data_IF_068236477628
#
_entry.id   IF_068236477628
#
_cell.length_a   1.000
_cell.length_b   1.000
_cell.length_c   1.000
_cell.angle_alpha   90.00
_cell.angle_beta   90.00
_cell.angle_gamma   90.00
#
_symmetry.space_group_name_H-M   'P 1'
#
loop_
_entity.id
_entity.type
_entity.pdbx_description
1 polymer ?
#
# COMPACT_ATOMS: atom_id res chain seq x y z
N UNK A 1 -17.91 27.83 18.57
CA UNK A 1 -16.75 26.52 18.70
C UNK A 1 -15.68 26.54 18.57
N UNK A 2 -15.07 25.87 19.95
CA UNK A 2 -13.52 26.04 20.15
C UNK A 2 -13.11 25.29 18.74
N UNK A 3 -12.55 26.13 17.51
CA UNK A 3 -11.60 25.92 16.83
C UNK A 3 -10.29 25.02 17.22
N UNK A 4 -10.35 23.56 17.23
CA UNK A 4 -9.75 22.91 17.77
C UNK A 4 -8.46 23.39 16.50
N UNK A 5 -6.98 23.28 17.32
CA UNK A 5 -6.16 23.56 16.88
C UNK A 5 -5.26 22.72 15.49
N UNK A 6 -5.54 23.43 14.06
CA UNK A 6 -5.13 22.91 12.79
C UNK A 6 -3.87 22.89 12.59
N UNK A 7 -3.11 22.17 12.22
CA UNK A 7 -2.12 22.74 11.36
C UNK A 7 -1.75 21.62 10.04
N UNK A 8 -1.79 22.64 8.50
CA UNK A 8 -1.63 22.32 7.94
C UNK A 8 -0.45 21.53 7.37
N UNK A 9 0.12 20.67 6.69
CA UNK A 9 1.05 19.42 6.58
C UNK A 9 1.34 19.99 4.75
N UNK A 10 2.05 18.73 4.13
CA UNK A 10 2.25 18.55 2.93
C UNK A 10 1.48 18.37 2.21
N UNK A 11 1.42 18.86 0.82
CA UNK A 11 0.46 18.41 0.04
C UNK A 11 0.77 16.91 -0.47
N UNK A 12 -0.71 16.32 -0.76
CA UNK A 12 -0.84 15.41 -1.45
C UNK A 12 -1.28 14.73 -2.34
N UNK A 13 -1.39 14.02 -2.98
CA UNK A 13 -2.88 13.32 -4.39
C UNK A 13 -2.68 11.83 -3.44
N UNK A 14 -4.23 11.43 -4.04
CA UNK A 14 -4.39 10.05 -3.07
C UNK A 14 -5.34 9.72 -4.86
N UNK A 15 -5.11 8.79 -5.18
CA UNK A 15 -5.98 7.55 -6.19
C UNK A 15 -7.05 6.89 -5.08
N UNK A 16 -8.49 7.41 -5.59
CA UNK A 16 -9.46 6.47 -5.25
C UNK A 16 -9.48 5.34 -5.77
N UNK A 17 -10.82 4.56 -5.70
CA UNK A 17 -10.91 3.13 -6.26
C UNK A 17 -11.37 3.21 -7.37
N UNK A 18 -12.25 4.55 -8.21
CA UNK A 18 -12.87 4.49 -9.55
C UNK A 18 -11.01 4.94 -10.33
N UNK A 19 -10.12 5.13 -9.77
CA UNK A 19 -8.93 5.52 -10.24
C UNK A 19 -9.05 7.47 -10.67
N UNK A 20 -9.87 8.10 -9.86
CA UNK A 20 -9.84 9.44 -9.93
C UNK A 20 -8.66 9.68 -8.88
N UNK A 21 -8.24 10.75 -9.27
CA UNK A 21 -7.43 11.34 -7.95
C UNK A 21 -8.04 12.91 -7.65
N UNK A 22 -7.44 12.69 -6.01
CA UNK A 22 -7.85 13.90 -5.26
C UNK A 22 -6.81 14.20 -4.56
N UNK A 23 -6.20 15.82 -5.29
CA UNK A 23 -5.55 16.80 -4.38
C UNK A 23 -5.98 17.16 -2.72
N UNK A 24 -4.76 17.84 -2.21
CA UNK A 24 -5.16 18.15 -0.94
C UNK A 24 -4.18 17.92 -0.16
N UNK A 25 -4.12 18.02 1.05
CA UNK A 25 -2.96 18.67 1.90
C UNK A 25 -3.29 17.29 3.26
N UNK A 26 -2.27 16.94 3.50
CA UNK A 26 -2.38 16.53 5.47
C UNK A 26 -2.50 17.79 6.37
N UNK A 27 -3.23 17.16 7.44
CA UNK A 27 -3.34 18.11 8.57
C UNK A 27 -3.34 17.10 9.59
N UNK A 28 -2.29 18.05 10.79
CA UNK A 28 -2.50 18.02 12.40
C UNK A 28 -3.96 18.33 13.28
N UNK A 29 -4.62 17.29 13.80
CA UNK A 29 -5.58 17.64 14.38
C UNK A 29 -5.72 17.10 16.03
N UNK A 30 -6.63 17.41 16.68
CA UNK A 30 -6.96 16.48 17.79
C UNK A 30 -7.79 15.97 17.61
N UNK A 31 -7.93 14.15 18.37
CA UNK A 31 -9.22 13.57 18.37
C UNK A 31 -10.01 14.21 18.86
N UNK A 32 -11.45 13.73 18.26
CA UNK A 32 -12.17 14.35 18.07
C UNK A 32 -13.09 15.21 17.39
N UNK A 33 -11.91 16.11 16.53
CA UNK A 33 -12.34 17.28 15.76
C UNK A 33 -12.73 16.65 14.57
N UNK A 34 -12.91 15.83 14.26
CA UNK A 34 -13.09 15.01 12.98
C UNK A 34 -14.32 14.49 13.38
N UNK A 35 -15.84 14.87 12.22
CA UNK A 35 -17.04 14.04 12.53
C UNK A 35 -16.72 12.80 12.20
N UNK A 36 -17.08 12.08 12.51
CA UNK A 36 -17.39 10.51 12.10
C UNK A 36 -18.72 9.95 12.05
N UNK A 37 -19.68 9.23 11.46
CA UNK A 37 -20.83 8.74 11.19
C UNK A 37 -21.64 8.27 12.28
N UNK A 38 -21.07 7.84 13.57
CA UNK A 38 -21.53 7.57 14.92
C UNK A 38 -20.39 7.78 15.72
N UNK A 39 -21.82 8.18 16.29
CA UNK A 39 -21.09 8.72 17.99
C UNK A 39 -20.52 7.72 19.22
N UNK A 40 -19.21 7.61 18.98
CA UNK A 40 -18.82 6.24 20.07
C UNK A 40 -19.21 6.62 21.84
N UNK A 41 -19.52 8.03 22.29
CA UNK A 41 -19.93 8.47 23.56
C UNK A 41 -21.12 8.49 23.66
N UNK A 42 -21.67 7.88 22.63
CA UNK A 42 -23.44 7.89 22.25
C UNK A 42 -24.03 5.80 21.75
N UNK A 43 -23.56 5.37 22.64
CA UNK A 43 -23.56 3.93 22.02
C UNK A 43 -23.86 3.70 20.58
N UNK A 44 -22.60 4.00 19.79
CA UNK A 44 -22.84 4.13 18.51
C UNK A 44 -24.19 4.81 17.59
N UNK A 45 -24.79 5.84 18.45
CA UNK A 45 -25.60 6.77 17.88
C UNK A 45 -25.26 7.08 16.40
N UNK A 46 -26.47 7.33 15.39
CA UNK A 46 -25.70 8.65 14.38
C UNK A 46 -25.12 9.52 14.83
N UNK A 47 -24.24 10.34 14.48
CA UNK A 47 -23.57 11.81 15.26
C UNK A 47 -24.52 12.64 14.30
N UNK A 48 -24.85 13.55 15.27
CA UNK A 48 -25.78 14.56 14.88
C UNK A 48 -24.81 15.49 14.08
N UNK A 49 -26.14 16.10 12.55
CA UNK A 49 -25.69 16.32 11.74
C UNK A 49 -24.52 16.09 10.23
N UNK A 50 -24.31 15.19 10.95
CA UNK A 50 -23.65 13.85 9.81
C UNK A 50 -24.53 14.05 8.67
N UNK A 51 -24.32 13.72 7.59
CA UNK A 51 -24.79 13.86 6.35
C UNK A 51 -25.60 12.55 5.80
N UNK A 52 -27.10 12.90 5.30
CA UNK A 52 -28.30 11.79 4.93
C UNK A 52 -28.76 12.27 3.62
N UNK A 53 -29.14 10.72 3.26
CA UNK A 53 -29.53 10.40 2.28
C UNK A 53 -30.99 11.28 1.91
N UNK A 54 -30.92 11.07 0.70
CA UNK A 54 -32.44 11.74 0.17
C UNK A 54 -33.62 10.77 1.50
N UNK A 55 -33.32 9.35 2.09
CA UNK A 55 -34.55 8.80 2.60
C UNK A 55 -34.30 9.03 4.08
N UNK A 56 -33.18 10.04 4.57
CA UNK A 56 -32.97 10.78 6.27
C UNK A 56 -31.97 9.22 6.24
N UNK A 57 -31.70 8.58 5.81
CA UNK A 57 -30.38 7.42 5.95
C UNK A 57 -28.95 8.13 6.03
N UNK A 58 -27.77 7.55 7.15
CA UNK A 58 -26.69 8.18 6.75
C UNK A 58 -25.83 7.63 5.79
N UNK A 59 -25.73 8.49 4.91
CA UNK A 59 -24.74 8.33 3.54
C UNK A 59 -23.35 7.50 4.03
N UNK A 60 -23.25 7.05 4.99
CA UNK A 60 -22.11 6.20 5.44
C UNK A 60 -23.02 4.39 5.22
N UNK A 61 -22.41 4.23 4.05
CA UNK A 61 -23.16 2.05 4.22
C UNK A 61 -22.70 1.65 5.44
N UNK A 62 -22.29 1.69 6.54
CA UNK A 62 -22.22 0.70 7.88
C UNK A 62 -23.20 1.43 8.83
N UNK A 63 -23.68 0.39 9.13
CA UNK A 63 -24.76 0.77 10.38
C UNK A 63 -24.00 0.73 11.80
N UNK A 64 -23.29 0.98 12.42
CA UNK A 64 -22.76 0.84 13.54
C UNK A 64 -23.58 0.62 14.83
N UNK A 65 -24.60 1.62 14.80
CA UNK A 65 -25.81 1.02 15.46
C UNK A 65 -26.15 -0.21 16.05
N UNK A 66 -26.30 -0.85 14.49
CA UNK A 66 -27.31 -1.81 14.77
C UNK A 66 -25.95 -3.12 14.59
N UNK A 67 -24.73 -2.91 14.29
CA UNK A 67 -23.58 -3.89 13.77
C UNK A 67 -22.58 -4.26 14.96
N UNK A 68 -22.63 -4.95 16.13
CA UNK A 68 -21.92 -5.02 17.18
C UNK A 68 -20.30 -6.06 17.11
N UNK A 69 -20.20 -6.74 15.85
CA UNK A 69 -18.89 -7.05 15.30
C UNK A 69 -18.42 -5.65 15.05
N UNK A 70 -19.14 -4.89 14.34
CA UNK A 70 -18.01 -3.16 13.89
C UNK A 70 -17.93 -2.65 15.26
N UNK A 71 -18.58 -2.66 15.97
CA UNK A 71 -18.03 -1.44 17.44
C UNK A 71 -17.15 -2.27 17.53
N UNK A 72 -17.23 -4.03 17.96
CA UNK A 72 -16.33 -4.85 18.51
C UNK A 72 -14.81 -4.44 17.71
N UNK A 73 -14.55 -4.51 16.38
CA UNK A 73 -13.50 -3.64 15.74
C UNK A 73 -13.08 -2.80 15.83
N UNK A 74 -13.62 -1.67 16.12
CA UNK A 74 -13.85 -0.35 16.52
C UNK A 74 -12.85 -0.18 17.90
N UNK A 75 -13.97 -0.71 19.04
CA UNK A 75 -12.93 -0.88 20.61
C UNK A 75 -11.45 -1.89 20.53
N UNK A 76 -11.69 -3.13 19.61
CA UNK A 76 -10.33 -3.73 19.68
C UNK A 76 -9.48 -3.09 18.90
N UNK A 77 -9.23 -1.78 17.89
CA UNK A 77 -8.06 -1.24 17.23
C UNK A 77 -8.17 0.01 18.19
N UNK A 78 -8.62 0.09 18.78
CA UNK A 78 -8.49 1.55 20.19
C UNK A 78 -8.20 0.88 21.04
N UNK A 79 -8.09 -0.19 21.71
CA UNK A 79 -7.36 -0.70 23.25
C UNK A 79 -5.93 -1.07 22.20
N UNK A 80 -5.49 -0.91 20.64
CA UNK A 80 -4.14 -1.11 20.25
C UNK A 80 -4.04 0.05 19.44
N UNK A 81 -4.32 0.96 19.51
CA UNK A 81 -4.32 2.69 18.47
C UNK A 81 -2.76 2.70 18.07
N UNK A 82 -1.98 2.16 17.00
CA UNK A 82 -1.01 2.67 16.74
C UNK A 82 -0.90 2.95 15.15
N UNK A 83 0.49 2.71 14.64
CA UNK A 83 1.02 3.57 13.20
C UNK A 83 0.13 2.30 12.21
N UNK A 84 -0.62 1.42 11.99
CA UNK A 84 -1.19 0.84 11.36
C UNK A 84 -2.86 1.53 11.10
N UNK A 85 -2.88 2.94 11.80
CA UNK A 85 -4.14 3.79 11.52
C UNK A 85 -3.57 5.02 10.64
N UNK A 86 -2.23 4.77 10.29
CA UNK A 86 -1.59 5.51 9.10
C UNK A 86 -1.66 5.32 7.60
N UNK A 87 -1.84 3.64 7.89
CA UNK A 87 -1.88 3.17 6.53
C UNK A 87 -2.59 3.58 5.16
N UNK A 88 -4.05 3.86 5.87
CA UNK A 88 -4.66 4.43 4.70
C UNK A 88 -5.17 5.93 5.68
N UNK A 89 -4.88 7.29 5.09
CA UNK A 89 -5.38 8.41 5.35
C UNK A 89 -6.89 8.34 6.12
N UNK A 90 -7.27 9.00 6.90
CA UNK A 90 -8.65 9.08 7.10
C UNK A 90 -8.72 10.36 6.07
N UNK A 91 -9.67 10.33 5.67
CA UNK A 91 -10.19 11.71 4.69
C UNK A 91 -11.55 12.35 5.73
N UNK A 92 -11.20 13.69 5.56
CA UNK A 92 -11.82 14.41 5.66
C UNK A 92 -12.18 15.72 5.07
N UNK A 93 -13.23 16.46 5.35
CA UNK A 93 -13.82 17.30 4.29
C UNK A 93 -12.94 18.71 5.33
N UNK A 94 -13.34 19.95 4.49
CA UNK A 94 -12.98 21.26 5.10
C UNK A 94 -13.56 21.31 6.15
N UNK A 95 -15.20 21.38 6.68
CA UNK A 95 -16.41 21.18 7.40
C UNK A 95 -15.90 20.31 8.65
N UNK A 96 -14.45 19.47 8.81
CA UNK A 96 -14.37 18.13 9.48
C UNK A 96 -15.24 17.32 9.13
N UNK A 97 -16.29 17.04 8.50
CA UNK A 97 -16.90 15.58 8.32
C UNK A 97 -16.09 14.69 7.80
N UNK A 98 -16.03 13.49 8.41
CA UNK A 98 -15.47 12.35 7.46
C UNK A 98 -15.87 11.50 6.59
N UNK A 99 -14.87 11.67 5.10
CA UNK A 99 -15.53 11.21 3.90
C UNK A 99 -14.98 9.67 4.12
N UNK A 100 -14.06 9.35 4.48
CA UNK A 100 -13.49 7.86 4.52
C UNK A 100 -12.62 7.67 5.69
N UNK A 101 -12.89 6.53 6.95
CA UNK A 101 -12.16 6.36 7.45
C UNK A 101 -12.67 6.63 8.84
N UNK A 102 -14.36 6.15 8.93
CA UNK A 102 -15.00 6.65 10.49
C UNK A 102 -14.87 5.26 11.33
N UNK A 103 -14.48 4.17 10.99
CA UNK A 103 -13.75 2.87 11.95
C UNK A 103 -12.40 3.41 12.66
N UNK A 104 -11.51 4.22 11.60
CA UNK A 104 -10.20 4.80 12.35
C UNK A 104 -10.38 5.82 13.47
N UNK A 105 -11.30 6.97 12.70
CA UNK A 105 -11.64 8.06 13.46
C UNK A 105 -12.49 7.38 15.21
N UNK A 106 -12.75 6.64 14.84
CA UNK A 106 -13.77 6.45 15.91
C UNK A 106 -13.00 5.68 16.97
N UNK A 107 -12.28 4.26 16.52
CA UNK A 107 -10.80 4.06 17.15
C UNK A 107 -10.25 4.87 17.72
N UNK A 108 -9.43 6.00 17.28
CA UNK A 108 -9.02 7.17 17.64
C UNK A 108 -9.46 8.10 18.75
N UNK A 109 -11.17 8.07 18.98
CA UNK A 109 -11.36 9.16 19.64
C UNK A 109 -11.53 8.18 20.87
N UNK A 110 -12.07 6.92 20.71
CA UNK A 110 -11.85 6.11 21.98
C UNK A 110 -10.84 5.87 22.64
N UNK A 111 -9.89 5.48 22.11
CA UNK A 111 -7.85 5.46 22.53
C UNK A 111 -7.77 6.91 22.90
N UNK A 112 -7.81 7.92 22.40
CA UNK A 112 -8.01 9.55 23.03
C UNK A 112 -8.19 9.40 24.19
N UNK A 113 -9.63 8.81 24.87
CA UNK A 113 -10.46 8.66 26.02
C UNK A 113 -9.81 7.51 27.03
N UNK A 114 -9.14 6.74 26.48
CA UNK A 114 -8.33 6.01 27.37
C UNK A 114 -6.98 5.74 27.04
N UNK A 115 -6.67 6.68 26.73
CA UNK A 115 -4.81 6.76 26.74
C UNK A 115 -4.27 5.79 26.48
N UNK A 116 -4.96 4.90 25.40
CA UNK A 116 -4.46 3.78 24.74
C UNK A 116 -3.46 4.31 23.08
N UNK A 117 -3.96 5.70 23.12
CA UNK A 117 -3.03 5.79 21.94
C UNK A 117 -1.35 6.46 21.64
N UNK A 118 -0.66 5.95 22.65
CA UNK A 118 0.87 6.49 23.03
C UNK A 118 1.56 5.98 21.76
N UNK A 119 1.23 4.76 21.37
CA UNK A 119 2.18 4.11 20.25
C UNK A 119 2.12 4.79 19.10
N UNK A 120 1.29 5.18 18.84
CA UNK A 120 0.69 6.27 17.70
C UNK A 120 1.27 7.60 17.52
N UNK A 121 0.94 8.00 18.61
CA UNK A 121 1.82 9.27 18.87
C UNK A 121 3.34 8.96 19.29
N UNK A 122 4.10 8.14 19.69
CA UNK A 122 5.42 8.31 19.62
C UNK A 122 5.88 7.76 18.26
N UNK A 123 4.77 7.61 17.55
CA UNK A 123 5.27 6.88 15.82
C UNK A 123 5.44 8.46 14.89
N UNK A 124 4.25 9.26 15.35
CA UNK A 124 4.00 10.67 14.87
C UNK A 124 5.38 11.46 15.23
N UNK A 125 5.88 11.46 15.98
CA UNK A 125 6.85 12.37 16.78
C UNK A 125 8.35 11.85 16.17
N UNK A 126 8.38 10.38 15.82
CA UNK A 126 9.85 9.88 14.99
C UNK A 126 9.55 10.48 13.35
N UNK A 127 8.05 9.79 12.51
CA UNK A 127 7.92 10.20 11.38
C UNK A 127 7.32 10.88 10.89
N UNK A 128 6.76 11.95 11.62
CA UNK A 128 5.26 12.97 11.50
C UNK A 128 6.32 14.11 10.02
N UNK A 129 7.06 14.52 10.13
CA UNK A 129 7.98 15.17 9.42
C UNK A 129 7.58 14.47 7.69
N UNK A 130 7.06 12.90 7.62
CA UNK A 130 6.42 12.80 6.19
C UNK A 130 5.73 13.25 5.92
N UNK A 131 4.92 13.66 6.93
CA UNK A 131 3.25 14.25 6.73
C UNK A 131 3.32 15.98 6.57
N UNK A 132 4.67 16.53 7.05
CA UNK A 132 5.18 17.63 6.75
C UNK A 132 4.99 18.36 8.53
N UNK A 133 4.60 17.66 9.79
CA UNK A 133 5.15 18.07 11.07
C UNK A 133 6.17 17.95 11.56
N UNK A 134 6.45 18.90 12.64
CA UNK A 134 7.24 19.01 13.68
C UNK A 134 6.88 18.16 15.09
N UNK A 135 8.26 17.94 15.12
CA UNK A 135 7.92 17.20 16.77
C UNK A 135 7.50 18.41 17.74
N UNK A 136 7.66 19.09 17.97
CA UNK A 136 7.00 19.95 18.48
C UNK A 136 5.51 20.32 18.06
N UNK A 137 5.25 20.52 16.72
CA UNK A 137 4.01 20.49 16.92
C UNK A 137 2.67 19.64 16.98
N UNK A 138 3.31 18.52 17.09
CA UNK A 138 2.84 17.32 17.38
C UNK A 138 2.88 17.20 19.03
N UNK A 139 3.83 17.38 19.85
CA UNK A 139 3.56 17.68 21.11
C UNK A 139 2.97 18.31 21.59
N UNK A 140 2.22 19.99 21.00
CA UNK A 140 1.72 21.09 20.82
C UNK A 140 0.23 20.76 21.20
N UNK A 141 -0.09 19.23 20.81
CA UNK A 141 -1.68 18.68 20.84
C UNK A 141 -2.02 17.41 21.76
N UNK A 142 -2.55 17.52 22.57
CA UNK A 142 -2.90 16.37 23.30
C UNK A 142 -3.27 14.75 22.98
N UNK A 143 -3.85 14.50 21.95
CA UNK A 143 -4.50 13.25 21.00
C UNK A 143 -4.22 13.85 19.37
N UNK A 144 -2.84 14.00 19.03
CA UNK A 144 -2.69 14.40 17.43
C UNK A 144 -3.19 13.52 16.32
N UNK A 145 -3.86 14.47 15.65
CA UNK A 145 -4.83 12.56 14.28
C UNK A 145 -3.90 13.48 13.34
N UNK A 146 -3.41 12.34 12.08
CA UNK A 146 -3.50 12.95 10.77
C UNK A 146 -4.61 12.65 10.06
N UNK A 147 -5.13 13.52 9.56
CA UNK A 147 -6.45 13.31 8.55
C UNK A 147 -5.49 14.34 6.60
N UNK A 148 -6.64 13.06 6.06
CA UNK A 148 -6.32 14.05 4.50
C UNK A 148 -7.43 14.97 4.41
N UNK A 149 -7.16 16.22 4.02
CA UNK A 149 -8.44 17.52 3.43
C UNK A 149 -8.57 17.45 2.16
N UNK A 150 -9.26 16.98 1.23
CA UNK A 150 -8.96 17.50 -0.31
C UNK A 150 -9.53 18.90 -0.42
N UNK A 151 -8.31 19.73 -1.30
CA UNK A 151 -8.47 21.03 -1.72
C UNK A 151 -9.83 21.43 -2.18
N UNK A 152 -10.62 20.84 -2.98
CA UNK A 152 -11.73 20.91 -3.28
C UNK A 152 -12.99 20.75 -2.51
N UNK A 153 -14.06 21.53 -2.44
CA UNK A 153 -14.96 21.22 -2.02
C UNK A 153 -15.90 20.01 -2.65
N UNK A 154 -16.27 19.14 -1.79
CA UNK A 154 -16.61 17.97 -2.07
C UNK A 154 -18.56 17.95 -1.83
N UNK A 155 -19.65 17.26 -2.58
CA UNK A 155 -21.15 17.33 -2.27
C UNK A 155 -20.94 16.25 -1.13
N UNK A 156 -22.01 16.66 0.15
CA UNK A 156 -22.46 15.65 0.54
C UNK A 156 -23.20 14.27 0.02
N UNK A 157 -23.06 13.99 -0.76
CA UNK A 157 -24.25 12.74 -1.44
C UNK A 157 -23.68 10.94 -1.51
N UNK A 158 -24.53 10.25 -1.49
CA UNK A 158 -24.21 8.76 -1.61
C UNK A 158 -22.97 8.60 -2.67
N UNK A 159 -22.94 9.61 -3.92
CA UNK A 159 -22.13 8.99 -4.89
C UNK A 159 -20.44 9.43 -4.51
N UNK A 160 -20.32 10.71 -3.56
CA UNK A 160 -19.19 11.22 -3.09
C UNK A 160 -18.90 10.25 -2.00
N UNK A 161 -19.65 9.71 -1.01
CA UNK A 161 -19.26 9.17 -0.12
C UNK A 161 -19.13 7.34 -0.78
N UNK A 162 -19.48 7.18 -1.69
CA UNK A 162 -19.36 5.83 -2.37
C UNK A 162 -17.92 5.78 -3.09
N UNK A 163 -17.54 6.97 -3.73
CA UNK A 163 -16.19 7.09 -4.00
C UNK A 163 -14.68 7.03 -3.21
N UNK A 164 -15.29 7.41 -1.59
CA UNK A 164 -14.37 6.89 -0.70
C UNK A 164 -14.29 6.38 0.42
N UNK A 165 -15.25 5.38 0.36
CA UNK A 165 -16.64 4.48 1.00
C UNK A 165 -15.92 2.90 0.20
N UNK A 166 -15.52 2.96 -0.75
CA UNK A 166 -15.30 2.22 -1.56
C UNK A 166 -14.24 0.96 -0.58
N UNK A 167 -14.65 0.18 0.20
CA UNK A 167 -13.70 -0.87 0.65
C UNK A 167 -13.00 -1.72 -0.27
N UNK A 168 -13.21 -1.39 -1.19
CA UNK A 168 -12.03 -1.28 -2.91
C UNK A 168 -11.65 0.01 -2.82
N UNK A 169 -10.83 0.45 -2.39
CA UNK A 169 -9.48 0.45 -2.90
C UNK A 169 -9.35 -0.72 -3.60
N UNK A 170 -9.70 -0.62 -4.42
CA UNK A 170 -8.98 -1.55 -5.57
C UNK A 170 -7.56 -1.73 -5.32
N UNK A 171 -7.17 -3.15 -4.60
CA UNK A 171 -6.04 -3.06 -4.05
C UNK A 171 -5.63 -3.04 -5.17
N UNK A 172 -4.54 -2.47 -5.92
CA UNK A 172 -3.72 -2.02 -7.03
C UNK A 172 -3.52 -3.69 -7.37
N UNK A 173 -4.29 -4.13 -8.20
CA UNK A 173 -4.13 -5.42 -8.80
C UNK A 173 -2.68 -6.26 -8.51
N UNK A 174 -1.93 -7.02 -7.34
CA UNK A 174 -0.37 -7.04 -7.15
C UNK A 174 0.16 -7.08 -8.42
N UNK A 175 0.17 -7.16 -9.69
CA UNK A 175 0.43 -6.56 -11.08
C UNK A 175 1.03 -4.97 -10.95
N UNK A 176 0.00 -4.79 -10.77
CA UNK A 176 -0.13 -2.60 -11.10
C UNK A 176 0.65 -2.06 -9.93
N UNK A 177 0.34 -2.81 -8.69
CA UNK A 177 1.35 -2.48 -7.90
C UNK A 177 2.69 -2.94 -7.92
N UNK A 178 3.22 -3.84 -7.91
CA UNK A 178 4.53 -4.29 -8.88
C UNK A 178 5.25 -3.44 -9.81
N UNK A 179 4.63 -2.69 -10.98
CA UNK A 179 4.80 -1.85 -12.11
C UNK A 179 5.06 -0.25 -11.51
N UNK A 180 4.11 -0.13 -10.50
CA UNK A 180 4.16 0.79 -9.20
C UNK A 180 5.55 1.34 -8.48
N UNK A 181 5.72 -0.09 -8.03
CA UNK A 181 7.19 0.09 -7.23
C UNK A 181 8.28 -0.09 -8.10
N UNK A 182 8.29 -0.77 -9.16
CA UNK A 182 9.08 -0.81 -9.74
C UNK A 182 9.38 0.56 -10.82
N UNK A 183 9.00 1.10 -11.07
CA UNK A 183 8.71 2.97 -11.27
C UNK A 183 10.03 3.82 -10.74
N UNK A 184 9.36 3.40 -9.32
CA UNK A 184 10.03 4.23 -7.88
C UNK A 184 11.25 4.00 -7.56
N UNK A 185 11.97 2.53 -7.82
CA UNK A 185 13.12 2.06 -7.25
C UNK A 185 13.91 2.46 -8.26
N UNK A 186 15.18 3.04 -7.88
CA UNK A 186 16.59 3.72 -8.44
C UNK A 186 17.18 2.32 -9.52
N UNK A 187 17.92 2.53 -10.73
CA UNK A 187 18.86 1.56 -10.95
C UNK A 187 20.29 1.25 -10.44
N UNK A 188 20.19 2.00 -9.81
CA UNK A 188 21.24 1.46 -8.25
C UNK A 188 21.11 0.50 -7.30
N UNK A 189 19.92 0.68 -6.53
CA UNK A 189 19.53 0.11 -5.74
C UNK A 189 19.17 -1.31 -5.98
N UNK A 190 18.33 -1.32 -7.84
CA UNK A 190 18.02 -2.64 -8.54
C UNK A 190 19.34 -3.38 -8.27
N UNK A 191 20.22 -2.88 -9.38
CA UNK A 191 21.79 -4.00 -9.20
C UNK A 191 22.09 -3.85 -8.28
N UNK A 192 22.22 -3.46 -7.11
CA UNK A 192 22.78 -4.05 -5.58
C UNK A 192 21.95 -5.09 -5.16
N UNK A 193 20.43 -5.00 -5.40
CA UNK A 193 19.77 -5.98 -4.49
C UNK A 193 19.97 -7.27 -5.69
N UNK A 194 19.46 -6.98 -6.97
CA UNK A 194 20.22 -8.40 -7.97
C UNK A 194 21.49 -9.20 -8.22
N UNK A 195 22.58 -8.37 -7.45
CA UNK A 195 24.23 -8.79 -7.87
C UNK A 195 23.76 -9.79 -6.35
N UNK A 196 23.38 -9.44 -5.53
CA UNK A 196 23.49 -9.90 -3.90
C UNK A 196 22.90 -11.23 -4.28
N UNK A 197 21.78 -11.40 -4.89
CA UNK A 197 20.79 -11.95 -5.28
C UNK A 197 21.96 -13.47 -6.02
N UNK A 198 22.29 -12.96 -7.10
CA UNK A 198 22.89 -13.47 -7.78
C UNK A 198 24.21 -14.27 -7.27
N UNK A 199 24.48 -14.03 -6.05
CA UNK A 199 25.65 -14.97 -5.41
C UNK A 199 24.85 -16.28 -4.27
N UNK A 200 23.69 -16.02 -4.56
CA UNK A 200 23.25 -17.77 -4.39
C UNK A 200 22.90 -18.47 -5.20
N UNK A 201 23.24 -19.96 -5.13
CA UNK A 201 22.36 -21.00 -5.60
C UNK A 201 20.78 -20.97 -5.59
N UNK A 202 20.16 -20.79 -4.91
CA UNK A 202 18.75 -20.31 -4.56
C UNK A 202 18.01 -19.22 -4.32
N UNK A 203 17.17 -19.19 -4.15
CA UNK A 203 16.45 -17.31 -3.55
C UNK A 203 16.10 -18.11 -1.87
N UNK A 204 15.82 -19.38 -1.63
CA UNK A 204 15.90 -19.11 0.26
C UNK A 204 17.35 -19.37 0.50
N UNK A 205 18.51 -19.41 -0.16
CA UNK A 205 19.67 -19.18 0.56
C UNK A 205 19.87 -17.88 0.65
N UNK A 206 18.95 -17.09 -0.56
CA UNK A 206 19.10 -15.08 -0.05
C UNK A 206 18.50 -14.91 1.18
N UNK A 207 17.56 -14.88 0.84
CA UNK A 207 16.61 -15.14 2.17
C UNK A 207 16.89 -15.11 3.79
N UNK A 208 17.55 -16.55 3.87
CA UNK A 208 18.46 -16.67 4.84
C UNK A 208 19.41 -16.06 5.55
N UNK A 209 19.99 -15.47 4.43
CA UNK A 209 21.14 -14.64 4.62
C UNK A 209 20.65 -12.96 5.29
N UNK A 210 20.61 -12.88 6.92
CA UNK A 210 19.69 -11.97 7.48
C UNK A 210 21.01 -10.36 6.98
N UNK A 211 22.23 -10.47 6.80
CA UNK A 211 22.81 -8.92 6.88
C UNK A 211 22.17 -8.57 4.93
N UNK A 212 22.11 -9.30 3.87
CA UNK A 212 21.91 -9.27 2.90
C UNK A 212 20.50 -8.79 2.42
N UNK A 213 19.62 -9.49 3.23
CA UNK A 213 18.44 -9.12 3.08
C UNK A 213 17.88 -7.30 3.92
N UNK A 214 18.21 -7.41 5.04
CA UNK A 214 18.59 -5.95 6.07
C UNK A 214 19.21 -4.85 5.02
N UNK A 215 20.34 -5.14 3.76
CA UNK A 215 20.64 -4.35 3.27
C UNK A 215 19.96 -3.90 1.92
N UNK A 216 18.84 -5.02 1.27
CA UNK A 216 18.13 -4.37 0.92
C UNK A 216 16.65 -4.31 1.14
N UNK A 217 16.10 -4.33 2.40
CA UNK A 217 15.06 -3.56 3.08
C UNK A 217 15.95 -1.99 2.96
N UNK A 218 16.98 -1.75 3.91
CA UNK A 218 17.37 -0.41 4.15
C UNK A 218 17.71 0.22 2.41
N UNK A 219 18.08 -0.40 1.55
CA UNK A 219 18.03 0.57 0.69
C UNK A 219 17.31 0.53 -0.04
N UNK A 220 15.81 -0.27 -0.20
CA UNK A 220 14.37 0.45 -0.46
C UNK A 220 13.80 1.23 0.18
N UNK A 221 13.81 1.21 1.81
CA UNK A 221 14.13 2.49 2.70
C UNK A 221 14.26 3.51 2.00
N UNK A 222 15.52 3.88 2.06
CA UNK A 222 16.11 4.85 1.47
C UNK A 222 15.62 5.17 0.06
N UNK A 223 15.47 4.67 -0.54
CA UNK A 223 15.11 5.05 -1.89
C UNK A 223 13.56 5.51 -2.02
N UNK A 224 12.47 5.25 -0.80
CA UNK A 224 11.18 5.63 -0.88
C UNK A 224 10.41 3.96 -1.20
N UNK A 225 10.83 3.31 -1.68
CA UNK A 225 9.88 2.18 -2.54
C UNK A 225 9.08 1.45 -1.30
N UNK A 226 9.88 1.57 -0.19
CA UNK A 226 8.96 1.24 1.23
C UNK A 226 9.03 2.07 2.01
N UNK A 227 7.66 2.37 2.85
CA UNK A 227 8.10 3.25 4.43
C UNK A 227 8.67 2.16 5.50
N UNK A 228 8.25 3.38 6.76
CA UNK A 228 9.14 2.48 7.93
C UNK A 228 7.55 2.04 8.31
N UNK A 229 6.64 2.06 8.38
CA UNK A 229 5.00 1.48 8.94
C UNK A 229 5.20 -0.07 7.45
N UNK A 230 5.69 0.03 6.83
CA UNK A 230 6.09 -1.37 6.34
C UNK A 230 6.73 -2.28 6.75
N UNK A 231 7.68 -1.93 7.69
CA UNK A 231 8.82 -2.96 8.14
C UNK A 231 8.35 -4.32 9.25
N UNK A 232 7.36 -4.11 9.78
CA UNK A 232 6.92 -4.71 10.42
C UNK A 232 6.21 -6.16 9.88
N UNK A 233 5.27 -5.14 9.24
CA UNK A 233 5.39 -6.56 7.79
C UNK A 233 6.03 -7.34 7.12
N UNK A 234 7.46 -6.83 7.18
CA UNK A 234 8.18 -7.35 6.11
C UNK A 234 8.83 -8.57 7.09
N UNK A 235 8.91 -8.38 8.40
CA UNK A 235 9.25 -9.51 9.05
C UNK A 235 9.01 -10.31 9.79
N UNK A 236 9.18 -11.59 10.39
CA UNK A 236 8.54 -12.54 11.36
C UNK A 236 9.75 -12.89 12.00
N UNK A 237 9.73 -12.06 13.30
CA UNK A 237 10.73 -12.51 14.25
C UNK A 237 11.96 -11.97 13.48
N UNK A 238 12.90 -12.60 13.81
CA UNK A 238 14.54 -12.07 12.91
C UNK A 238 14.46 -12.31 11.20
N UNK A 239 13.27 -12.98 10.66
CA UNK A 239 13.21 -13.59 9.60
C UNK A 239 12.54 -12.77 8.63
N UNK A 240 12.84 -12.56 6.82
CA UNK A 240 11.87 -11.85 5.95
C UNK A 240 10.41 -12.83 6.00
N UNK A 241 9.45 -11.78 6.28
CA UNK A 241 8.06 -12.58 6.05
C UNK A 241 7.61 -12.92 4.78
N UNK A 242 6.36 -13.37 4.50
CA UNK A 242 6.14 -13.77 3.11
C UNK A 242 5.91 -12.97 2.33
N UNK A 243 4.93 -11.86 3.26
CA UNK A 243 4.84 -10.54 2.63
C UNK A 243 5.92 -9.70 2.01
N UNK A 244 6.97 -9.85 3.12
CA UNK A 244 8.31 -8.99 2.73
C UNK A 244 9.25 -9.63 1.63
N UNK A 245 8.68 -10.92 1.30
CA UNK A 245 9.69 -11.90 0.28
C UNK A 245 8.66 -11.59 -1.15
N UNK A 246 8.11 -11.55 -0.59
CA UNK A 246 6.85 -10.88 -2.11
C UNK A 246 6.73 -9.44 -2.24
N UNK A 247 7.19 -8.83 -1.73
CA UNK A 247 7.50 -7.27 -2.21
C UNK A 247 8.61 -6.78 -2.60
N UNK A 248 9.72 -7.27 -2.35
CA UNK A 248 10.93 -7.40 -2.91
C UNK A 248 10.94 -8.10 -4.56
N UNK A 249 10.62 -8.91 -4.77
CA UNK A 249 10.43 -9.94 -5.71
C UNK A 249 9.51 -8.77 -6.75
N UNK A 250 8.03 -8.27 -6.12
CA UNK A 250 7.67 -7.46 -7.12
C UNK A 250 8.04 -6.62 -7.38
N UNK A 251 8.87 -5.90 -6.56
CA UNK A 251 9.40 -4.51 -6.44
C UNK A 251 10.40 -4.10 -7.76
N UNK A 252 11.16 -6.03 -7.89
CA UNK A 252 12.40 -6.02 -9.12
C UNK A 252 11.79 -6.79 -10.28
N UNK A 253 10.79 -7.19 -10.11
CA UNK A 253 10.13 -7.94 -11.59
C UNK A 253 8.98 -6.76 -11.99
N UNK A 254 8.63 -5.66 -11.71
CA UNK A 254 7.83 -4.24 -11.76
C UNK A 254 9.28 -3.64 -12.52
N UNK A 255 10.05 -3.64 -11.85
CA UNK A 255 11.51 -2.51 -12.37
C UNK A 255 11.85 -3.02 -13.76
N UNK A 256 12.07 -4.40 -13.88
CA UNK A 256 12.07 -5.03 -14.93
C UNK A 256 11.11 -4.99 -16.45
N UNK A 257 10.03 -5.51 -15.78
CA UNK A 257 8.63 -5.48 -16.91
C UNK A 257 7.35 -4.16 -17.15
N UNK A 258 7.67 -2.95 -16.19
CA UNK A 258 7.04 -2.04 -15.96
C UNK A 258 6.50 -1.32 -17.61
N UNK A 259 7.14 -1.80 -18.46
CA UNK A 259 6.46 -1.56 -19.76
C UNK A 259 5.13 -2.85 -20.48
N UNK A 260 5.52 -3.86 -20.11
CA UNK A 260 4.98 -5.13 -19.99
C UNK A 260 4.03 -5.72 -18.61
N UNK A 261 2.67 -4.83 -18.38
CA UNK A 261 1.89 -5.18 -17.25
C UNK A 261 1.50 -6.72 -17.58
N UNK A 262 1.11 -6.95 -18.69
CA UNK A 262 0.29 -8.78 -18.84
C UNK A 262 1.70 -9.68 -18.65
N UNK A 263 3.09 -9.28 -18.96
CA UNK A 263 3.61 -9.78 -18.60
C UNK A 263 4.31 -10.03 -16.83
N UNK A 264 4.03 -8.88 -16.39
CA UNK A 264 4.21 -8.71 -14.59
C UNK A 264 3.28 -9.53 -14.01
N UNK A 265 1.84 -9.57 -14.73
CA UNK A 265 1.00 -10.18 -14.27
C UNK A 265 1.23 -11.93 -14.23
N UNK A 266 1.59 -12.15 -15.54
CA UNK A 266 1.65 -13.84 -15.98
C UNK A 266 2.96 -14.04 -14.75
N UNK A 267 3.85 -13.19 -14.62
CA UNK A 267 5.56 -13.89 -13.71
C UNK A 267 4.80 -13.74 -12.27
N UNK A 268 4.09 -12.87 -11.63
CA UNK A 268 3.70 -13.03 -10.30
C UNK A 268 2.54 -13.77 -9.93
N UNK A 269 1.90 -14.53 -11.20
CA UNK A 269 1.14 -15.42 -11.01
C UNK A 269 1.09 -17.20 -10.74
N UNK A 270 2.74 -17.04 -11.73
CA UNK A 270 3.32 -17.81 -11.65
C UNK A 270 5.03 -18.67 -10.86
N UNK A 271 4.33 -19.28 -9.84
CA UNK A 271 5.65 -19.75 -8.86
C UNK A 271 7.08 -19.39 -9.90
N UNK A 272 7.04 -20.83 -10.07
CA UNK A 272 8.22 -21.43 -11.01
C UNK A 272 9.06 -20.74 -11.91
N UNK A 273 7.85 -19.75 -12.54
CA UNK A 273 8.43 -18.66 -14.08
C UNK A 273 9.09 -17.53 -12.89
N UNK A 274 8.60 -16.77 -11.72
CA UNK A 274 8.33 -16.18 -10.82
C UNK A 274 10.04 -16.29 -10.03
N UNK A 275 10.50 -17.44 -9.51
CA UNK A 275 11.69 -18.18 -9.05
C UNK A 275 12.67 -17.79 -10.43
N UNK A 276 12.64 -18.18 -11.45
CA UNK A 276 13.44 -18.22 -12.79
C UNK A 276 13.54 -17.16 -12.88
N UNK A 277 12.53 -16.33 -13.21
CA UNK A 277 12.98 -14.24 -13.28
C UNK A 277 14.09 -13.97 -12.46
N UNK A 278 13.32 -13.95 -11.00
CA UNK A 278 13.90 -13.55 -9.98
C UNK A 278 15.84 -14.09 -10.07
N UNK A 279 15.87 -15.45 -10.32
CA UNK A 279 17.29 -15.18 -10.40
C UNK A 279 18.43 -14.93 -11.71
N UNK A 280 17.89 -14.90 -12.76
CA UNK A 280 18.16 -14.42 -14.14
C UNK A 280 17.85 -12.93 -13.94
N UNK A 281 17.84 -12.17 -12.93
CA UNK A 281 17.84 -10.51 -13.01
C UNK A 281 19.02 -10.25 -13.22
N UNK A 282 20.06 -10.46 -12.38
CA UNK A 282 21.03 -9.72 -12.80
C UNK A 282 21.86 -9.82 -14.16
N UNK A 283 21.62 -10.97 -14.78
CA UNK A 283 22.02 -10.37 -16.77
C UNK A 283 21.36 -9.42 -16.32
N UNK A 284 19.98 -9.21 -16.67
CA UNK A 284 19.33 -8.84 -16.95
C UNK A 284 19.56 -6.81 -17.02
N UNK A 285 20.01 -6.57 -15.05
CA UNK A 285 20.62 -5.58 -14.49
C UNK A 285 21.82 -5.20 -15.01
N UNK A 286 22.36 -6.26 -15.34
CA UNK A 286 23.72 -5.98 -16.09
C UNK A 286 23.95 -5.26 -17.57
N UNK A 287 23.14 -5.76 -18.38
CA UNK A 287 22.38 -5.71 -19.63
C UNK A 287 21.71 -4.41 -19.81
N UNK A 288 21.29 -3.53 -18.70
CA UNK A 288 20.26 -2.09 -18.39
C UNK A 288 21.39 -1.57 -18.37
N UNK A 289 22.78 -1.87 -17.58
CA UNK A 289 23.50 -0.74 -16.98
C UNK A 289 24.30 -0.12 -18.56
N UNK A 290 24.75 -1.71 -19.17
CA UNK A 290 25.12 -1.51 -20.88
C UNK A 290 24.28 -0.55 -21.89
N UNK A 291 23.23 -0.35 -21.20
CA UNK A 291 21.63 0.27 -22.06
C UNK A 291 22.15 1.69 -22.46
N UNK A 292 23.00 2.02 -21.60
CA UNK A 292 23.34 3.52 -22.43
C UNK A 292 24.25 3.39 -23.90
N UNK A 293 24.07 1.80 -24.47
CA UNK A 293 24.72 1.68 -25.40
C UNK A 293 23.52 0.79 -26.48
N UNK A 294 22.07 0.68 -26.16
CA UNK A 294 21.08 0.30 -27.12
C UNK A 294 20.94 -1.27 -27.01
N UNK A 295 21.41 -1.58 -25.85
CA UNK A 295 21.43 -3.40 -25.90
C UNK A 295 20.27 -3.48 -24.44
N UNK A 296 19.21 -3.00 -24.25
CA UNK A 296 18.03 -3.33 -23.21
C UNK A 296 17.09 -4.13 -23.68
N UNK A 297 16.89 -5.04 -23.78
CA UNK A 297 16.25 -6.03 -24.07
C UNK A 297 14.88 -6.42 -23.24
N UNK A 298 14.68 -5.55 -22.00
CA UNK A 298 13.60 -5.75 -21.07
C UNK A 298 12.32 -5.73 -21.59
N UNK A 299 11.87 -4.96 -22.94
CA UNK A 299 11.07 -4.85 -23.46
C UNK A 299 10.73 -6.21 -24.56
N UNK A 300 11.52 -6.44 -25.43
CA UNK A 300 11.45 -7.64 -26.01
C UNK A 300 11.24 -9.34 -25.13
N UNK A 301 11.94 -8.97 -24.05
CA UNK A 301 11.19 -10.07 -22.76
C UNK A 301 10.35 -9.61 -22.32
N UNK A 302 9.92 -9.11 -22.08
CA UNK A 302 8.47 -8.94 -21.83
C UNK A 302 7.28 -9.11 -22.93
N UNK A 303 7.65 -8.81 -24.46
CA UNK A 303 6.68 -9.43 -25.85
C UNK A 303 7.03 -10.96 -25.53
N UNK A 304 8.28 -11.61 -25.53
CA UNK A 304 8.51 -12.79 -25.53
C UNK A 304 7.60 -13.91 -23.79
N UNK A 305 7.58 -12.78 -22.73
CA UNK A 305 7.04 -13.81 -21.88
C UNK A 305 5.42 -13.23 -21.86
N UNK A 306 4.98 -12.19 -22.76
CA UNK A 306 3.17 -12.08 -23.03
C UNK A 306 2.52 -13.30 -24.27
N UNK A 307 4.08 -13.50 -24.61
CA UNK A 307 3.86 -14.62 -26.21
C UNK A 307 3.26 -15.66 -25.57
N UNK A 308 4.54 -16.05 -24.62
CA UNK A 308 4.22 -17.36 -24.15
C UNK A 308 3.11 -17.48 -23.13
N UNK A 309 2.84 -16.99 -22.87
CA UNK A 309 1.57 -16.21 -21.52
C UNK A 309 0.21 -16.84 -22.24
N UNK A 310 0.35 -15.80 -23.61
CA UNK A 310 -0.74 -16.37 -24.33
C UNK A 310 -0.89 -17.28 -25.27
N UNK A 311 0.17 -18.18 -25.56
CA UNK A 311 0.75 -19.62 -26.38
C UNK A 311 0.05 -20.38 -25.16
N UNK A 312 -0.13 -20.29 -24.08
CA UNK A 312 0.13 -21.13 -23.23
C UNK A 312 -1.64 -21.27 -22.62
N UNK A 313 -2.05 -20.25 -22.86
CA UNK A 313 -3.81 -20.12 -22.38
C UNK A 313 -4.47 -20.47 -23.99
N UNK A 314 -3.96 -20.23 -25.15
CA UNK A 314 -4.54 -20.60 -26.04
C UNK A 314 -4.21 -22.34 -26.33
N UNK A 315 -3.75 -22.88 -25.60
CA UNK A 315 -2.96 -24.31 -25.60
C UNK A 315 -2.62 -24.58 -25.08
N UNK A 316 -3.57 -24.91 -23.93
CA UNK A 316 -2.77 -25.36 -22.89
C UNK A 316 -1.85 -26.98 -22.62
N UNK A 317 -2.78 -28.07 -23.58
CA UNK A 317 -2.65 -29.49 -23.85
C UNK A 317 -1.06 -29.47 -24.55
N UNK A 318 -0.19 -28.02 -24.75
CA UNK A 318 1.19 -27.65 -25.65
C UNK A 318 2.19 -27.85 -24.42
N UNK A 319 1.83 -27.43 -23.55
CA UNK A 319 2.81 -26.71 -22.55
C UNK A 319 2.30 -27.53 -20.77
N UNK A 320 2.36 -28.61 -21.15
CA UNK A 320 2.28 -29.80 -20.10
C UNK A 320 3.59 -29.45 -18.91
N UNK A 321 3.23 -29.46 -17.55
CA UNK A 321 4.57 -29.06 -16.59
C UNK A 321 5.78 -28.08 -16.90
N UNK A 322 4.86 -27.25 -17.52
CA UNK A 322 5.37 -26.07 -17.67
C UNK A 322 6.76 -25.77 -18.26
N UNK A 323 7.21 -26.61 -19.11
CA UNK A 323 7.28 -26.50 -20.46
C UNK A 323 7.13 -27.09 -21.77
N UNK A 324 6.61 -25.61 -22.68
CA UNK A 324 6.67 -26.11 -23.73
C UNK A 324 7.13 -27.21 -24.79
N UNK A 325 6.38 -28.27 -24.99
CA UNK A 325 6.90 -29.42 -26.19
C UNK A 325 7.37 -28.53 -27.11
N UNK A 326 8.80 -29.18 -27.52
CA UNK A 326 9.08 -28.95 -28.79
C UNK A 326 8.16 -28.68 -30.30
N UNK A 327 7.91 -27.75 -30.44
CA UNK A 327 6.81 -28.07 -31.60
C UNK A 327 7.14 -28.75 -33.02
N UNK A 328 8.46 -29.83 -32.99
CA UNK A 328 8.92 -30.37 -33.73
C UNK A 328 8.95 -31.88 -33.48
N UNK A 329 8.49 -32.11 -32.90
CA UNK A 329 8.13 -33.51 -32.38
C UNK A 329 9.68 -34.18 -31.60
N UNK A 330 9.49 -35.32 -30.78
CA UNK A 330 10.83 -35.94 -30.66
C UNK A 330 10.88 -36.34 -31.85
N UNK A 331 12.01 -36.39 -32.18
CA UNK A 331 13.22 -37.43 -33.24
C UNK A 331 13.11 -38.98 -32.11
N UNK A 332 12.60 -39.72 -32.70
CA UNK A 332 12.39 -41.37 -32.12
C UNK A 332 13.79 -41.58 -32.73
N UNK A 333 14.97 -41.66 -32.12
CA UNK A 333 16.05 -42.17 -32.04
C UNK A 333 15.83 -44.11 -31.30
#
# INVERSE_FOLDING_TARGET
GNGAAKVEGNPNALTLADGSIIRGHYVLTEAGAASASHDVNNAFEPTEGFPIDENGESVNDRDYKRDTDAQRIVRDIANNYDSRALQSPVIVSKDGVVLSGNNRTMSGDIAAQQGTDKAYIDHLREFGQMYGFTPEQIDGMKHPRVVFVPDEQLPYDATTFARFNAEQQKKQSKPEHAVKLGKIVPDNVFTSITNDISRFDRLSDYYADDKVVSSAISQLLGAGVINEMQLPEMRTGNSLSAAGKELIENTLIGKVFQTSPDAVRHIISTPTLRQSVIMGLNEIAHNRTLSKSGYDLSNELGAAVDLVARAKSAHPDIFKDGMPVSPFGREQG
#
